data_IF_350123739265
#
_entry.id   IF_350123739265
#
_cell.length_a   1.000
_cell.length_b   1.000
_cell.length_c   1.000
_cell.angle_alpha   90.00
_cell.angle_beta   90.00
_cell.angle_gamma   90.00
#
_symmetry.space_group_name_H-M   'P 1'
#
loop_
_entity.id
_entity.type
_entity.pdbx_description
1 polymer ?
#
# COMPACT_ATOMS: atom_id res chain seq x y z
N UNK A 1 13.97 15.77 0.20
CA UNK A 1 13.95 15.46 1.06
C UNK A 1 13.58 14.28 1.45
N UNK A 2 15.19 13.08 1.89
CA UNK A 2 15.00 12.03 1.52
C UNK A 2 14.62 11.64 3.36
N UNK A 3 13.56 10.67 3.50
CA UNK A 3 13.76 10.32 5.37
C UNK A 3 12.15 10.92 5.87
N UNK A 4 11.26 11.62 5.10
CA UNK A 4 9.57 12.02 5.85
C UNK A 4 9.05 10.43 5.69
N UNK A 5 9.26 10.04 4.41
CA UNK A 5 8.05 8.63 4.51
C UNK A 5 8.90 7.48 5.29
N UNK A 6 10.25 7.30 5.92
CA UNK A 6 10.50 6.37 6.55
C UNK A 6 10.10 6.88 8.12
N UNK A 7 9.85 7.96 8.45
CA UNK A 7 9.69 8.30 10.16
C UNK A 7 8.39 8.08 10.31
N UNK A 8 7.18 8.86 8.83
CA UNK A 8 5.90 7.92 8.95
C UNK A 8 5.34 6.61 9.44
N UNK A 9 6.54 5.60 8.16
CA UNK A 9 6.52 3.89 8.03
C UNK A 9 6.84 3.89 9.98
N UNK A 10 7.68 4.41 10.12
CA UNK A 10 8.44 3.95 11.58
C UNK A 10 6.77 4.11 12.68
N UNK A 11 6.53 5.02 12.52
CA UNK A 11 5.10 5.85 13.33
C UNK A 11 4.32 4.75 13.18
N UNK A 12 3.55 4.34 11.71
CA UNK A 12 2.77 3.02 11.57
C UNK A 12 2.89 1.99 12.40
N UNK A 13 4.57 1.40 12.35
CA UNK A 13 4.82 -0.09 13.27
C UNK A 13 4.99 0.26 14.78
N UNK A 14 5.05 1.55 15.24
CA UNK A 14 4.52 1.72 16.29
C UNK A 14 3.20 2.22 17.20
N UNK A 15 2.12 2.67 16.36
CA UNK A 15 1.16 2.50 16.07
C UNK A 15 0.41 0.76 16.00
N UNK A 16 0.82 0.00 14.90
CA UNK A 16 0.48 -1.46 15.63
C UNK A 16 0.52 -1.95 16.80
N UNK A 17 1.95 -1.56 17.48
CA UNK A 17 2.25 -2.08 18.75
C UNK A 17 1.03 -1.30 19.82
N UNK A 18 0.83 -0.11 19.77
CA UNK A 18 -0.24 0.65 20.49
C UNK A 18 -0.97 -0.30 19.90
N UNK A 19 -1.80 -0.61 19.20
CA UNK A 19 -3.33 -1.32 19.33
C UNK A 19 -3.05 -2.87 19.46
N UNK A 20 -2.19 -3.25 19.78
CA UNK A 20 -1.74 -4.51 19.82
C UNK A 20 -1.87 -4.86 18.69
N UNK A 21 -1.63 -4.85 17.63
CA UNK A 21 -1.25 -5.51 16.51
C UNK A 21 0.04 -6.36 16.18
N UNK A 22 0.27 -7.38 15.37
CA UNK A 22 1.16 -7.91 15.21
C UNK A 22 2.42 -6.98 14.30
N UNK A 23 3.26 -7.19 14.30
CA UNK A 23 4.06 -6.21 14.42
C UNK A 23 5.32 -7.11 13.18
N UNK A 24 5.64 -6.80 12.20
CA UNK A 24 6.36 -7.88 11.59
C UNK A 24 7.93 -7.84 11.73
N UNK A 25 8.62 -8.85 11.48
CA UNK A 25 10.44 -8.41 12.28
C UNK A 25 10.83 -7.37 10.58
N UNK A 26 11.25 -5.91 11.07
CA UNK A 26 11.72 -4.93 10.41
C UNK A 26 13.37 -5.32 9.97
N UNK A 27 13.05 -5.09 8.60
CA UNK A 27 14.45 -5.29 7.85
C UNK A 27 14.68 -3.79 7.13
N UNK A 28 15.45 -3.17 7.65
CA UNK A 28 15.60 -1.82 6.42
C UNK A 28 16.88 -1.68 5.60
N UNK A 29 17.52 -1.65 4.60
CA UNK A 29 18.13 -1.19 3.85
C UNK A 29 18.24 -0.45 2.94
N UNK A 30 18.45 0.85 3.27
CA UNK A 30 17.99 2.44 2.93
C UNK A 30 19.07 2.76 1.74
N UNK A 31 20.18 1.85 1.62
CA UNK A 31 21.24 2.21 0.67
C UNK A 31 20.93 1.61 -0.79
N UNK A 32 19.65 0.46 -0.69
CA UNK A 32 19.65 -0.49 -1.45
C UNK A 32 18.36 0.47 -2.68
N UNK A 33 18.28 -0.33 -4.09
CA UNK A 33 17.58 0.34 -4.78
C UNK A 33 16.92 -1.11 -5.71
N UNK A 34 15.96 -1.49 -5.16
CA UNK A 34 15.26 -2.75 -5.80
C UNK A 34 14.22 -2.22 -7.06
N UNK A 35 13.92 -1.08 -7.61
CA UNK A 35 13.65 -1.27 -8.99
C UNK A 35 14.57 -0.41 -9.80
N UNK A 36 15.79 -0.83 -9.80
CA UNK A 36 16.39 -0.26 -10.98
C UNK A 36 15.85 -0.57 -12.85
N UNK A 37 16.17 -0.19 -13.14
CA UNK A 37 15.80 -0.15 -14.72
C UNK A 37 15.49 -1.13 -15.44
N UNK A 38 16.24 -2.33 -15.48
CA UNK A 38 16.08 -3.15 -15.84
C UNK A 38 15.14 -4.36 -15.32
N UNK A 39 15.02 -4.04 -13.77
CA UNK A 39 13.83 -4.74 -13.03
C UNK A 39 12.28 -4.20 -13.64
N UNK A 40 12.28 -2.93 -13.53
CA UNK A 40 11.36 -2.38 -13.99
C UNK A 40 10.96 -2.70 -15.52
N UNK A 41 12.02 -2.78 -16.40
CA UNK A 41 11.40 -3.37 -17.50
C UNK A 41 11.33 -4.77 -17.48
N UNK A 42 11.39 -5.55 -16.58
CA UNK A 42 10.81 -7.04 -16.23
C UNK A 42 9.74 -7.28 -15.55
N UNK A 43 9.26 -6.40 -14.93
CA UNK A 43 8.09 -5.85 -13.70
C UNK A 43 6.49 -6.23 -14.41
N UNK A 44 6.30 -5.73 -15.99
CA UNK A 44 5.34 -6.56 -15.95
C UNK A 44 4.93 -8.44 -16.74
N UNK A 45 6.00 -8.41 -16.73
CA UNK A 45 5.91 -10.08 -16.91
C UNK A 45 5.85 -10.49 -15.42
N UNK A 46 6.39 -10.64 -14.55
CA UNK A 46 6.00 -10.86 -13.30
C UNK A 46 5.18 -10.47 -12.84
N UNK A 47 4.31 -9.40 -12.59
CA UNK A 47 3.26 -8.95 -12.01
C UNK A 47 1.96 -9.75 -12.72
N UNK A 48 1.89 -9.77 -14.08
CA UNK A 48 0.76 -9.96 -15.20
C UNK A 48 0.22 -11.54 -14.62
N UNK A 49 1.07 -12.49 -14.57
CA UNK A 49 0.21 -14.26 -14.06
C UNK A 49 -0.41 -13.70 -12.56
N UNK A 50 0.15 -13.10 -11.82
CA UNK A 50 -0.76 -12.79 -10.74
C UNK A 50 -1.91 -11.88 -10.78
N UNK A 51 -1.90 -11.48 -11.64
CA UNK A 51 -3.10 -10.14 -12.29
C UNK A 51 -3.63 -10.77 -13.23
N UNK A 52 -3.31 -11.98 -13.94
CA UNK A 52 -4.19 -12.79 -14.68
C UNK A 52 -5.89 -12.76 -14.57
N UNK A 53 -7.14 -12.27 -15.43
CA UNK A 53 -8.05 -11.86 -15.06
C UNK A 53 -9.11 -11.03 -14.44
N UNK A 54 -7.67 -10.22 -13.97
CA UNK A 54 -8.56 -8.53 -13.29
C UNK A 54 -8.84 -7.72 -14.20
N UNK A 55 -10.13 -6.82 -13.69
CA UNK A 55 -10.40 -5.83 -14.75
C UNK A 55 -9.99 -4.39 -14.08
N UNK A 56 -9.47 -3.71 -15.00
CA UNK A 56 -9.40 -1.91 -14.74
C UNK A 56 -10.20 -1.71 -12.97
N UNK A 57 -11.74 -2.12 -12.98
CA UNK A 57 -12.31 -1.66 -12.30
C UNK A 57 -12.16 -2.63 -10.76
N UNK A 58 -11.31 -4.11 -10.99
CA UNK A 58 -10.73 -4.62 -10.08
C UNK A 58 -9.56 -3.70 -9.53
N UNK A 59 -9.27 -3.59 -10.14
CA UNK A 59 -7.78 -2.86 -9.59
C UNK A 59 -8.22 -1.70 -8.63
N UNK A 60 -9.69 -0.78 -9.48
CA UNK A 60 -9.78 0.46 -8.23
C UNK A 60 -10.54 0.21 -7.32
N UNK A 61 -11.20 -1.37 -7.22
CA UNK A 61 -12.00 -1.41 -6.27
C UNK A 61 -11.36 -2.52 -5.14
N UNK A 62 -10.13 -3.05 -5.30
CA UNK A 62 -9.67 -4.37 -4.48
C UNK A 62 -8.40 -4.19 -4.45
N UNK A 63 -7.41 -2.72 -4.24
CA UNK A 63 -6.47 -2.72 -3.83
C UNK A 63 -5.76 -3.65 -2.79
N UNK A 64 -6.31 -3.75 -1.84
CA UNK A 64 -6.36 -4.77 -0.68
C UNK A 64 -5.57 -6.12 -1.14
N UNK A 65 -6.62 -6.64 -1.68
CA UNK A 65 -6.70 -8.36 -2.46
C UNK A 65 -5.59 -8.04 -3.39
N UNK A 66 -5.35 -6.97 -4.23
CA UNK A 66 -4.09 -7.46 -5.45
C UNK A 66 -3.00 -7.13 -4.44
N UNK A 67 -2.08 -6.27 -3.47
CA UNK A 67 -1.12 -5.84 -3.03
C UNK A 67 -1.46 -7.67 -2.09
N UNK A 68 -1.92 -7.96 -1.63
CA UNK A 68 -1.62 -9.10 -0.74
C UNK A 68 -1.38 -10.49 -1.56
N UNK A 69 -2.21 -10.34 -2.84
CA UNK A 69 -1.65 -11.49 -3.78
C UNK A 69 -0.45 -11.45 -4.59
N UNK A 70 -0.04 -10.36 -4.77
CA UNK A 70 1.50 -9.55 -5.09
C UNK A 70 2.83 -9.36 -4.10
N UNK A 71 2.09 -9.40 -2.85
CA UNK A 71 3.36 -9.45 -1.87
C UNK A 71 4.20 -11.00 -2.22
N UNK A 72 3.96 -12.40 -1.76
CA UNK A 72 4.96 -13.29 -2.40
C UNK A 72 5.30 -13.29 -3.70
N UNK A 73 4.78 -12.76 -4.50
CA UNK A 73 5.55 -12.36 -6.27
C UNK A 73 6.39 -11.48 -5.80
N UNK A 74 6.39 -10.87 -5.56
CA UNK A 74 7.85 -9.46 -5.48
C UNK A 74 8.73 -9.88 -4.27
N UNK A 75 8.47 -10.84 -3.35
CA UNK A 75 8.94 -11.08 -2.51
C UNK A 75 10.25 -12.14 -3.04
N UNK A 76 9.57 -13.15 -3.99
CA UNK A 76 10.41 -14.01 -4.26
C UNK A 76 10.88 -13.47 -5.80
N UNK A 77 10.89 -12.27 -6.56
CA UNK A 77 11.27 -11.88 -7.64
C UNK A 77 12.41 -11.04 -6.88
N UNK A 78 12.18 -10.19 -6.06
CA UNK A 78 13.45 -8.91 -5.83
C UNK A 78 14.08 -9.74 -4.26
N UNK A 79 13.83 -10.74 -3.68
CA UNK A 79 15.06 -11.88 -3.02
C UNK A 79 14.68 -10.61 -1.25
N UNK A 80 13.77 -10.34 -1.27
CA UNK A 80 13.96 -9.79 0.06
C UNK A 80 12.36 -9.39 0.92
N UNK A 81 12.53 -9.17 2.05
CA UNK A 81 11.19 -9.18 2.58
C UNK A 81 10.19 -7.74 1.94
N UNK A 82 9.10 -8.03 2.28
CA UNK A 82 8.05 -6.72 1.05
C UNK A 82 6.95 -6.89 2.60
N UNK A 83 6.78 -5.64 2.71
CA UNK A 83 5.58 -5.36 3.97
C UNK A 83 4.49 -4.55 3.55
N UNK A 84 3.52 -5.63 3.39
CA UNK A 84 2.07 -5.09 2.95
C UNK A 84 1.72 -3.58 4.09
N UNK A 85 1.36 -2.48 3.39
CA UNK A 85 1.23 -0.93 4.32
C UNK A 85 0.01 -0.82 3.76
N UNK A 86 -1.04 -0.08 5.11
CA UNK A 86 -2.07 0.40 4.96
C UNK A 86 -1.67 1.67 5.93
N UNK A 87 -2.30 2.81 4.48
CA UNK A 87 -2.95 4.12 5.03
C UNK A 87 -3.07 4.64 3.91
N UNK A 88 -3.17 6.17 3.37
CA UNK A 88 -3.73 7.32 2.93
C UNK A 88 -2.93 7.98 2.24
N UNK A 89 -3.37 8.68 1.16
CA UNK A 89 -2.24 9.45 -0.15
C UNK A 89 -3.02 10.97 0.43
N UNK A 90 -1.54 11.72 0.53
CA UNK A 90 -1.89 13.00 0.72
C UNK A 90 -1.59 13.79 -0.60
N UNK A 91 -2.54 14.41 -1.32
CA UNK A 91 -2.61 14.69 -2.55
C UNK A 91 -2.58 16.43 -2.42
N UNK A 92 -2.25 16.59 -1.54
CA UNK A 92 -2.14 18.58 -1.08
C UNK A 92 -3.40 18.94 -0.89
N UNK A 93 -4.37 18.32 -1.08
CA UNK A 93 -6.10 18.82 -1.38
C UNK A 93 -6.69 18.02 0.13
N UNK A 94 -7.80 16.92 -0.03
CA UNK A 94 -8.33 16.70 1.18
C UNK A 94 -7.63 15.43 1.47
N UNK A 95 -6.98 14.35 0.68
CA UNK A 95 -5.97 13.58 1.26
C UNK A 95 -7.47 12.26 0.48
N UNK A 96 -6.36 11.30 -0.58
CA UNK A 96 -7.38 10.19 -0.87
C UNK A 96 -7.07 9.00 0.24
N UNK A 97 -8.10 8.13 0.41
CA UNK A 97 -8.42 7.32 1.53
C UNK A 97 -8.01 7.79 2.97
N UNK A 98 -7.95 9.25 2.92
CA UNK A 98 -7.70 9.69 4.40
C UNK A 98 -8.17 8.76 5.77
N UNK A 99 -7.60 8.15 6.48
CA UNK A 99 -7.56 7.88 7.80
C UNK A 99 -7.02 7.95 8.87
N UNK A 100 -7.54 7.74 10.08
CA UNK A 100 -6.54 8.48 11.24
C UNK A 100 -6.86 7.42 12.53
N UNK A 101 -6.17 7.47 13.79
CA UNK A 101 -6.39 6.73 14.92
C UNK A 101 -8.01 6.51 15.60
N UNK A 102 -8.37 7.58 15.30
CA UNK A 102 -10.41 7.36 15.71
C UNK A 102 -10.83 6.14 14.97
N UNK A 103 -10.54 6.11 13.63
CA UNK A 103 -10.77 5.51 12.66
C UNK A 103 -10.56 3.86 13.24
N UNK A 104 -9.16 4.00 13.36
CA UNK A 104 -8.73 2.50 13.85
C UNK A 104 -9.43 2.29 14.91
N UNK A 105 -9.32 2.82 15.80
CA UNK A 105 -9.96 2.68 17.21
C UNK A 105 -10.80 2.22 17.33
N UNK A 106 -11.85 2.55 16.49
CA UNK A 106 -13.81 2.32 16.20
C UNK A 106 -13.81 0.97 15.45
N UNK A 107 -13.15 0.84 14.51
CA UNK A 107 -12.81 -0.49 14.49
C UNK A 107 -12.50 -1.67 14.69
N UNK A 108 -11.43 -1.36 15.53
CA UNK A 108 -10.99 -2.66 16.29
C UNK A 108 -11.77 -2.73 17.60
N UNK A 109 -12.74 -1.83 18.21
CA UNK A 109 -13.59 -2.06 19.04
C UNK A 109 -14.54 -2.44 18.29
N UNK A 110 -15.10 -2.72 17.79
CA UNK A 110 -16.57 -3.50 16.89
C UNK A 110 -17.37 -2.36 16.79
N UNK A 111 -17.12 -1.14 16.43
CA UNK A 111 -18.36 -0.43 16.44
C UNK A 111 -19.23 -0.52 15.13
N UNK A 112 -20.28 -0.32 14.92
CA UNK A 112 -21.45 -0.17 14.13
C UNK A 112 -20.89 0.48 12.82
N UNK A 113 -20.73 0.27 11.79
CA UNK A 113 -20.33 1.14 10.26
C UNK A 113 -22.06 1.71 10.24
N UNK A 114 -21.75 2.67 9.30
CA UNK A 114 -22.92 3.18 8.87
C UNK A 114 -22.49 3.58 7.04
N UNK A 115 -20.91 3.10 7.35
CA UNK A 115 -20.84 3.55 5.65
C UNK A 115 -19.33 2.74 5.32
N UNK A 116 -19.31 2.38 3.97
CA UNK A 116 -18.03 1.66 3.05
C UNK A 116 -16.53 2.49 4.28
N UNK A 117 -15.43 1.41 4.64
CA UNK A 117 -14.80 1.51 5.02
C UNK A 117 -13.56 2.06 4.11
N UNK A 118 -13.06 2.94 3.63
CA UNK A 118 -12.40 3.62 2.63
C UNK A 118 -11.00 3.85 2.47
N UNK A 119 -10.28 2.37 2.47
CA UNK A 119 -8.43 2.15 2.86
C UNK A 119 -7.87 2.05 1.45
N UNK A 120 -6.34 2.35 1.49
CA UNK A 120 -5.94 1.79 0.86
C UNK A 120 -4.81 1.16 1.42
N UNK A 121 -3.86 -0.20 0.45
CA UNK A 121 -3.00 -0.22 0.53
C UNK A 121 -1.76 -0.19 -0.48
N UNK A 122 -0.39 -0.99 -0.44
CA UNK A 122 0.53 -0.62 -1.21
C UNK A 122 1.31 -1.88 -0.30
N UNK A 123 2.75 -1.74 -1.25
CA UNK A 123 3.59 -2.91 -0.76
C UNK A 123 4.78 -1.90 -0.67
N UNK A 124 5.75 -2.07 0.95
CA UNK A 124 7.14 -1.51 0.80
C UNK A 124 7.93 -2.25 0.95
N UNK A 125 9.30 -1.86 0.75
CA UNK A 125 10.45 -2.39 0.75
C UNK A 125 11.41 -2.27 1.80
N UNK A 126 12.39 -2.72 1.76
CA UNK A 126 13.41 -2.32 2.95
C UNK A 126 14.13 -1.27 2.66
N UNK A 127 14.16 -0.52 1.50
CA UNK A 127 14.58 0.38 1.13
C UNK A 127 14.03 1.94 1.24
N UNK A 128 12.47 1.60 1.43
CA UNK A 128 11.12 2.70 1.91
C UNK A 128 10.75 2.95 0.02
N UNK A 129 11.04 2.04 -0.88
CA UNK A 129 10.69 2.16 -2.26
C UNK A 129 9.09 1.44 -1.82
N UNK A 130 8.29 1.98 -2.42
CA UNK A 130 7.22 1.50 -2.89
C UNK A 130 6.44 0.65 -3.83
N UNK A 131 5.64 0.09 -3.96
CA UNK A 131 4.98 -0.30 -4.92
C UNK A 131 3.61 -0.54 -4.99
N UNK A 132 3.06 0.21 -5.56
CA UNK A 132 1.43 0.73 -5.95
C UNK A 132 1.04 0.29 -7.49
N UNK A 133 0.07 -0.87 -7.94
CA UNK A 133 -0.07 -1.01 -8.82
C UNK A 133 -1.66 -0.55 -9.29
N UNK A 134 -2.27 -0.42 -8.12
CA UNK A 134 -4.09 0.42 -8.31
C UNK A 134 -3.61 1.85 -8.27
N UNK A 135 -2.82 2.52 -8.06
CA UNK A 135 -3.00 3.90 -7.61
C UNK A 135 -3.56 4.84 -8.31
N UNK A 136 -2.40 4.78 -9.59
CA UNK A 136 -2.63 5.29 -10.89
C UNK A 136 -3.76 5.21 -11.57
N UNK A 137 -4.39 3.90 -11.99
CA UNK A 137 -5.76 3.41 -12.38
C UNK A 137 -6.91 4.46 -11.76
N UNK A 138 -7.00 4.22 -10.47
CA UNK A 138 -7.39 4.93 -9.71
C UNK A 138 -7.63 6.69 -9.68
N UNK A 139 -6.78 6.84 -9.89
CA UNK A 139 -6.54 8.69 -9.81
C UNK A 139 -7.11 8.26 -11.30
N UNK A 140 -6.66 7.96 -12.21
CA UNK A 140 -7.31 7.94 -13.83
C UNK A 140 -8.90 7.87 -13.92
N UNK A 141 -9.18 6.65 -12.93
CA UNK A 141 -10.67 6.41 -12.77
C UNK A 141 -11.45 7.76 -12.39
N UNK A 142 -11.31 8.22 -11.44
CA UNK A 142 -11.48 9.01 -10.36
C UNK A 142 -11.99 11.12 -11.36
N UNK A 143 -10.42 10.92 -11.97
CA UNK A 143 -10.14 12.51 -12.42
C UNK A 143 -11.37 12.12 -14.15
N UNK A 144 -11.73 10.83 -14.67
CA UNK A 144 -12.17 10.48 -16.01
C UNK A 144 -10.80 10.46 -16.83
N UNK A 145 -9.81 10.50 -16.66
CA UNK A 145 -8.35 10.55 -17.21
C UNK A 145 -7.87 9.35 -18.12
N UNK A 146 -7.54 9.09 -19.23
CA UNK A 146 -7.65 8.08 -19.83
C UNK A 146 -6.05 7.38 -19.66
N UNK A 147 -5.02 8.84 -19.77
CA UNK A 147 -3.85 8.76 -19.15
C UNK A 147 -3.31 8.01 -17.88
N UNK A 148 -2.83 7.40 -17.56
CA UNK A 148 -2.39 7.24 -16.23
C UNK A 148 -3.33 5.14 -15.72
N UNK A 149 -3.87 4.71 -16.86
CA UNK A 149 -4.38 3.24 -16.67
C UNK A 149 -3.20 2.72 -16.67
N UNK A 150 -2.86 1.61 -15.48
CA UNK A 150 -2.00 0.38 -15.55
C UNK A 150 -0.94 1.16 -14.94
N UNK A 151 -0.97 2.28 -14.54
CA UNK A 151 0.36 3.10 -14.32
C UNK A 151 0.87 2.22 -12.57
N UNK A 152 2.43 1.94 -12.44
CA UNK A 152 2.97 1.86 -11.42
C UNK A 152 3.48 2.10 -10.58
N UNK A 153 3.62 2.64 -9.51
CA UNK A 153 4.37 3.10 -8.68
C UNK A 153 5.31 2.23 -8.10
N UNK A 154 6.45 2.47 -8.62
CA UNK A 154 7.86 1.81 -8.26
C UNK A 154 9.39 2.26 -8.10
N UNK A 155 8.94 3.15 -6.85
CA UNK A 155 10.10 4.22 -7.01
C UNK A 155 10.24 4.46 -4.95
N UNK A 156 11.22 5.06 -4.69
CA UNK A 156 11.22 6.17 -2.99
C UNK A 156 9.75 7.16 -2.78
N UNK A 157 8.93 6.63 -2.47
CA UNK A 157 8.01 8.05 -2.67
C UNK A 157 8.45 9.16 -2.07
N UNK A 158 9.54 9.88 -1.23
CA UNK A 158 9.77 11.21 -1.17
C UNK A 158 10.49 12.10 -2.32
N UNK A 159 10.86 11.22 -3.49
CA UNK A 159 11.14 11.16 -4.87
C UNK A 159 9.60 12.11 -5.36
N UNK A 160 8.55 12.02 -5.29
CA UNK A 160 7.46 12.16 -5.86
C UNK A 160 7.17 13.19 -5.22
N UNK A 161 6.59 13.86 -6.48
CA UNK A 161 5.55 15.75 -6.27
C UNK A 161 4.51 15.62 -6.26
N UNK A 162 3.80 16.32 -5.42
CA UNK A 162 2.59 16.24 -5.14
C UNK A 162 1.34 15.53 -5.06
N UNK A 163 2.25 14.30 -4.13
CA UNK A 163 1.51 13.07 -3.74
C UNK A 163 2.83 12.76 -2.83
N UNK A 164 2.23 12.16 -1.15
CA UNK A 164 2.72 11.49 -0.71
C UNK A 164 1.88 10.37 0.79
N UNK A 165 2.72 9.49 0.19
CA UNK A 165 2.26 8.22 0.96
C UNK A 165 1.94 8.40 2.41
N UNK A 166 1.29 7.74 3.20
CA UNK A 166 1.04 8.80 4.46
C UNK A 166 0.99 6.99 5.43
N UNK A 167 1.89 5.74 5.62
CA UNK A 167 1.63 4.91 6.22
C UNK A 167 0.94 5.00 7.47
N UNK A 168 -0.04 4.62 7.88
CA UNK A 168 -0.90 4.19 9.05
C UNK A 168 -0.47 2.90 10.28
N UNK A 169 -0.52 1.69 9.36
CA UNK A 169 -0.41 0.46 9.84
C UNK A 169 -0.26 -0.44 9.03
N UNK A 170 0.80 -1.39 9.18
CA UNK A 170 1.23 -2.66 8.45
C UNK A 170 1.01 -4.20 8.89
N UNK A 171 0.80 -4.65 7.54
CA UNK A 171 0.50 -6.11 7.84
C UNK A 171 -1.40 -5.92 7.57
N UNK A 172 -1.95 -7.48 8.16
CA UNK A 172 -3.26 -7.69 7.25
C UNK A 172 -4.02 -7.93 8.88
N UNK A 173 -3.49 -8.01 9.57
CA UNK A 173 -4.09 -8.29 11.08
C UNK A 173 -5.44 -7.35 11.53
N UNK A 174 -4.99 -6.23 11.00
CA UNK A 174 -6.06 -4.73 11.71
C UNK A 174 -6.81 -5.10 10.60
N UNK A 175 -7.02 -5.84 9.25
CA UNK A 175 -7.85 -6.22 7.80
C UNK A 175 -9.09 -7.12 8.66
N UNK A 176 -8.09 -8.48 9.07
CA UNK A 176 -8.91 -9.61 10.30
C UNK A 176 -9.99 -9.11 11.34
N UNK A 177 -8.85 -8.22 12.08
CA UNK A 177 -9.44 -8.07 13.92
C UNK A 177 -10.86 -7.34 13.44
N UNK A 178 -10.31 -5.99 12.53
CA UNK A 178 -11.69 -5.50 12.49
C UNK A 178 -12.64 -6.26 11.04
N UNK A 179 -12.86 -7.03 11.02
CA UNK A 179 -13.52 -7.93 9.54
C UNK A 179 -13.84 -7.25 8.65
N UNK A 180 -13.20 -6.45 8.22
CA UNK A 180 -12.85 -5.64 6.75
C UNK A 180 -12.49 -6.80 5.74
N UNK A 181 -11.50 -7.60 5.84
CA UNK A 181 -11.28 -8.87 5.61
C UNK A 181 -11.77 -9.95 6.01
N UNK A 182 -12.82 -10.64 5.51
CA UNK A 182 -13.07 -12.45 5.65
C UNK A 182 -12.54 -13.22 4.47
N UNK A 183 -11.75 -14.31 6.21
CA UNK A 183 -11.62 -15.78 4.70
C UNK A 183 -13.02 -16.33 4.68
N UNK A 184 -13.27 -16.43 3.71
CA UNK A 184 -14.30 -17.57 3.24
C UNK A 184 -13.68 -19.22 3.46
#
# INVERSE_FOLDING_TARGET
MTGIYKADWMQALARNKQYGLSVPAVYTTPQEIYFTASRIAELPKIIQPALAGLTMDDLVCQCLAIHFKLLPVLQDWLGCPVYFTLGWIDDGKNGMFKFGDPLIKSLLDGEPRSSVVNLHAWLTLPSMEIFDVTLSTTIAKVNNLTEGYGGVFSQHPDSLKGIAFKPMLLGEEFLIRSKLLRFE
#
